data_IF_189717642194
#
_entry.id   IF_189717642194
#
_cell.length_a   1.000
_cell.length_b   1.000
_cell.length_c   1.000
_cell.angle_alpha   90.00
_cell.angle_beta   90.00
_cell.angle_gamma   90.00
#
_symmetry.space_group_name_H-M   'P 1'
#
loop_
_entity.id
_entity.type
_entity.pdbx_description
1 polymer ?
#
# COMPACT_ATOMS: atom_id res chain seq x y z
N UNK A 1 -5.47 -10.32 -2.21
CA UNK A 1 -4.87 -9.72 -1.05
C UNK A 1 -3.60 -9.72 -1.31
N UNK A 2 -3.31 -8.23 -1.66
CA UNK A 2 -1.51 -8.07 -1.36
C UNK A 2 -1.28 -8.37 -0.40
N UNK A 3 -0.10 -9.40 0.09
CA UNK A 3 0.81 -9.73 1.12
C UNK A 3 2.44 -8.99 0.61
N UNK A 4 2.27 -8.11 1.93
CA UNK A 4 3.29 -7.49 1.62
C UNK A 4 4.00 -8.93 2.11
N UNK A 5 5.32 -8.61 1.35
CA UNK A 5 6.38 -9.89 1.88
C UNK A 5 7.96 -8.79 1.78
N UNK A 6 8.55 -8.72 3.43
CA UNK A 6 10.09 -8.59 3.23
C UNK A 6 10.64 -9.50 3.48
N UNK A 7 11.71 -9.38 1.87
CA UNK A 7 12.76 -10.01 2.47
C UNK A 7 13.83 -9.60 3.12
N UNK A 8 14.61 -10.08 3.82
CA UNK A 8 15.46 -9.98 4.97
C UNK A 8 16.75 -10.35 4.59
N UNK A 9 17.90 -10.20 4.17
CA UNK A 9 19.45 -10.40 4.72
C UNK A 9 19.86 -11.30 5.70
N UNK A 10 20.16 -12.55 5.49
CA UNK A 10 20.63 -13.55 6.49
C UNK A 10 21.34 -12.93 7.66
N UNK A 11 21.69 -11.39 7.86
CA UNK A 11 22.54 -10.99 8.75
C UNK A 11 21.61 -10.00 10.18
N UNK A 12 20.31 -10.03 9.80
CA UNK A 12 19.78 -9.36 10.58
C UNK A 12 18.72 -10.07 11.58
N UNK A 13 18.47 -10.04 12.88
CA UNK A 13 18.09 -10.87 13.48
C UNK A 13 16.91 -9.92 13.58
N UNK A 14 15.96 -10.35 14.95
CA UNK A 14 14.40 -9.85 15.34
C UNK A 14 14.61 -8.69 16.22
N UNK A 15 15.74 -8.41 17.20
CA UNK A 15 15.86 -7.87 18.14
C UNK A 15 16.47 -6.23 16.80
N UNK A 16 16.86 -6.23 15.57
CA UNK A 16 16.56 -5.06 14.42
C UNK A 16 15.51 -4.78 14.14
N UNK A 17 14.49 -4.96 14.72
CA UNK A 17 13.80 -5.32 14.47
C UNK A 17 12.30 -4.69 15.06
N UNK A 18 11.48 -3.31 14.64
CA UNK A 18 9.99 -3.29 15.34
C UNK A 18 9.30 -3.98 14.79
N UNK A 19 8.76 -4.92 15.30
CA UNK A 19 7.92 -5.82 14.96
C UNK A 19 6.44 -5.47 15.19
N UNK A 20 6.28 -4.58 16.02
CA UNK A 20 4.70 -3.94 16.04
C UNK A 20 4.38 -2.96 15.07
N UNK A 21 5.73 -1.93 15.28
CA UNK A 21 5.57 -1.41 14.11
C UNK A 21 4.96 -2.06 12.79
N UNK A 22 5.85 -3.07 12.01
CA UNK A 22 5.31 -3.84 11.09
C UNK A 22 4.05 -4.57 11.04
N UNK A 23 3.61 -4.83 12.39
CA UNK A 23 2.59 -5.24 12.73
C UNK A 23 1.29 -4.05 12.10
N UNK A 24 1.27 -2.88 12.98
CA UNK A 24 1.02 -1.55 12.79
C UNK A 24 0.34 -1.72 11.16
N UNK A 25 1.94 -1.57 10.32
CA UNK A 25 1.74 -1.16 8.86
C UNK A 25 1.42 -2.62 8.17
N UNK A 26 0.81 -3.53 8.79
CA UNK A 26 -0.18 -4.78 8.23
C UNK A 26 0.68 -5.69 7.54
N UNK A 27 2.04 -5.58 8.34
CA UNK A 27 2.55 -6.41 7.86
C UNK A 27 2.55 -8.16 8.42
N UNK A 28 1.83 -8.90 7.53
CA UNK A 28 1.52 -10.20 8.12
C UNK A 28 2.41 -11.74 8.20
N UNK A 29 3.37 -11.25 7.20
CA UNK A 29 4.23 -12.63 7.07
C UNK A 29 5.65 -11.90 7.18
N UNK A 30 6.90 -12.59 7.60
CA UNK A 30 8.10 -12.31 7.33
C UNK A 30 8.76 -13.40 6.81
N UNK A 31 9.42 -13.58 5.71
CA UNK A 31 9.71 -14.04 4.48
C UNK A 31 11.55 -14.39 5.01
N UNK A 32 12.49 -15.43 5.36
CA UNK A 32 13.76 -15.17 5.38
C UNK A 32 14.16 -16.41 5.10
N UNK A 33 15.33 -16.32 4.17
CA UNK A 33 16.24 -17.47 3.65
C UNK A 33 16.93 -18.23 5.20
N UNK A 34 16.99 -17.69 5.84
CA UNK A 34 17.69 -18.62 6.94
C UNK A 34 17.06 -18.20 8.10
N UNK A 35 16.97 -18.86 9.46
CA UNK A 35 16.43 -18.96 10.66
C UNK A 35 16.58 -17.48 11.30
N UNK A 36 15.80 -16.64 12.00
CA UNK A 36 15.63 -15.52 12.27
C UNK A 36 15.74 -15.61 13.77
N UNK A 37 16.79 -15.48 14.23
CA UNK A 37 17.39 -16.26 16.00
C UNK A 37 15.98 -14.52 16.28
N UNK A 38 15.80 -15.02 17.82
CA UNK A 38 14.37 -14.66 18.67
C UNK A 38 12.97 -13.66 17.50
N UNK A 39 13.04 -14.69 16.80
CA UNK A 39 11.45 -14.94 16.49
C UNK A 39 10.91 -16.11 16.57
N UNK A 40 10.19 -16.11 17.32
CA UNK A 40 9.40 -17.35 18.08
C UNK A 40 8.78 -17.48 16.85
N UNK A 41 8.27 -18.74 16.73
CA UNK A 41 7.27 -19.56 15.33
C UNK A 41 5.99 -19.31 16.72
N UNK A 42 5.27 -17.91 15.83
CA UNK A 42 3.90 -17.75 16.85
C UNK A 42 2.73 -18.71 16.30
N UNK A 43 2.83 -19.65 15.58
CA UNK A 43 1.82 -21.01 15.18
C UNK A 43 2.45 -22.10 15.92
N UNK A 44 0.78 -22.67 16.47
CA UNK A 44 0.89 -23.69 16.87
C UNK A 44 1.56 -24.90 16.16
N UNK A 45 1.28 -24.64 14.76
CA UNK A 45 1.22 -25.85 13.56
C UNK A 45 2.50 -26.13 13.03
N UNK A 46 3.44 -27.46 12.89
CA UNK A 46 4.94 -27.17 12.78
C UNK A 46 4.80 -25.97 11.57
N UNK A 47 5.58 -25.47 11.19
CA UNK A 47 6.14 -24.82 9.84
C UNK A 47 6.06 -25.85 8.87
N UNK A 48 5.20 -25.94 8.25
CA UNK A 48 5.20 -26.97 6.73
C UNK A 48 5.94 -26.31 6.14
N UNK A 49 7.03 -26.53 5.54
CA UNK A 49 7.83 -25.61 4.32
C UNK A 49 6.93 -25.63 3.35
N UNK A 50 5.88 -24.61 2.75
CA UNK A 50 4.59 -24.38 1.88
C UNK A 50 5.53 -23.65 0.74
N UNK A 51 6.82 -23.65 0.77
CA UNK A 51 7.77 -23.33 -0.81
C UNK A 51 9.16 -23.54 -0.77
N UNK A 52 8.99 -24.73 -1.04
CA UNK A 52 10.36 -25.12 -1.83
C UNK A 52 9.85 -23.88 -3.54
N UNK A 53 10.49 -23.04 -3.71
CA UNK A 53 10.25 -22.67 -5.26
C UNK A 53 11.97 -23.39 -5.60
N UNK A 54 11.41 -24.68 -6.54
CA UNK A 54 12.08 -25.39 -7.39
C UNK A 54 12.38 -24.29 -8.69
N UNK A 55 13.64 -23.61 -8.02
CA UNK A 55 14.12 -22.53 -8.83
C UNK A 55 15.64 -23.44 -9.59
N UNK A 56 15.52 -23.57 -10.83
CA UNK A 56 16.51 -23.98 -11.82
C UNK A 56 17.50 -25.04 -10.90
N UNK A 57 17.82 -26.33 -11.08
CA UNK A 57 18.90 -26.80 -10.82
C UNK A 57 20.51 -26.80 -10.11
N UNK A 58 20.56 -25.06 -10.89
CA UNK A 58 21.94 -24.90 -10.56
C UNK A 58 22.22 -23.29 -9.34
N UNK A 59 20.86 -22.89 -8.97
CA UNK A 59 20.92 -22.36 -7.99
C UNK A 59 19.89 -22.81 -6.92
N UNK A 60 20.39 -23.37 -6.10
CA UNK A 60 19.50 -24.42 -4.85
C UNK A 60 19.10 -23.38 -3.53
N UNK A 61 18.01 -22.90 -3.81
CA UNK A 61 17.81 -21.53 -2.85
C UNK A 61 17.70 -22.34 -1.80
N UNK A 62 18.11 -22.32 -0.52
CA UNK A 62 17.81 -23.07 0.75
C UNK A 62 16.40 -22.92 1.28
N UNK A 63 16.13 -23.38 2.56
CA UNK A 63 14.55 -23.49 3.13
C UNK A 63 14.26 -22.15 3.44
N UNK A 64 13.15 -21.57 3.34
CA UNK A 64 12.35 -20.44 3.12
C UNK A 64 11.61 -20.44 4.74
N UNK A 65 11.90 -19.54 5.39
CA UNK A 65 11.36 -19.60 6.93
C UNK A 65 10.04 -18.65 6.82
N UNK A 66 8.89 -18.83 7.54
CA UNK A 66 7.84 -18.14 7.41
C UNK A 66 7.43 -17.97 8.67
N UNK A 67 7.38 -16.55 9.35
CA UNK A 67 6.95 -15.96 10.21
C UNK A 67 5.64 -15.65 10.18
N UNK A 68 4.22 -15.51 11.24
CA UNK A 68 3.22 -14.99 11.33
C UNK A 68 3.74 -13.80 12.15
N UNK A 69 3.13 -12.54 12.14
CA UNK A 69 3.88 -11.71 13.20
C UNK A 69 2.06 -11.42 13.53
N UNK A 70 2.14 -11.42 15.48
CA UNK A 70 1.21 -10.92 16.19
C UNK A 70 0.48 -10.17 15.80
N UNK A 71 -0.64 -9.54 16.41
CA UNK A 71 -1.20 -7.81 16.09
C UNK A 71 -1.57 -7.29 15.64
N UNK A 72 -1.87 -8.01 14.74
CA UNK A 72 -1.95 -7.00 13.20
C UNK A 72 -3.10 -5.80 13.08
N UNK A 73 -2.53 -4.90 13.08
CA UNK A 73 -3.73 -4.03 12.49
C UNK A 73 -4.49 -4.23 11.17
N UNK A 74 -5.52 -3.71 10.99
CA UNK A 74 -6.45 -4.34 10.05
C UNK A 74 -5.64 -3.56 9.05
N UNK A 75 -6.10 -3.28 7.75
CA UNK A 75 -5.27 -2.51 6.78
C UNK A 75 -5.89 -0.87 7.13
N UNK A 76 -7.69 -1.04 7.16
CA UNK A 76 -7.98 0.36 7.34
C UNK A 76 -8.44 0.06 8.92
N UNK A 77 -8.04 1.45 9.28
CA UNK A 77 -9.03 0.88 10.92
C UNK A 77 -9.18 2.42 11.89
N UNK A 78 -9.73 2.80 12.19
CA UNK A 78 -10.28 4.18 13.05
C UNK A 78 -9.70 4.63 14.54
N UNK A 79 -8.95 5.31 14.10
CA UNK A 79 -8.31 6.33 15.35
C UNK A 79 -8.88 7.43 16.17
N UNK A 80 -9.52 7.19 17.04
CA UNK A 80 -9.78 8.71 18.16
C UNK A 80 -9.25 9.69 18.46
N UNK A 81 -7.77 9.38 17.93
CA UNK A 81 -6.93 10.37 18.47
C UNK A 81 -6.17 10.45 17.52
N UNK A 82 -5.54 11.75 17.44
CA UNK A 82 -4.37 12.53 16.60
C UNK A 82 -3.41 13.12 17.54
N UNK A 83 -2.00 12.85 17.15
CA UNK A 83 -0.85 13.71 17.87
C UNK A 83 -0.15 14.79 16.68
N UNK A 84 0.00 15.70 16.89
CA UNK A 84 0.70 16.30 15.90
C UNK A 84 1.90 16.93 16.39
N UNK A 85 2.80 16.38 15.45
CA UNK A 85 4.25 16.90 15.54
C UNK A 85 4.95 17.10 14.95
N UNK A 86 6.44 18.17 15.16
CA UNK A 86 6.88 19.38 14.47
C UNK A 86 7.60 19.11 12.96
N UNK A 87 7.43 17.49 13.09
CA UNK A 87 8.11 17.32 11.38
C UNK A 87 7.76 15.79 11.42
N UNK A 88 8.43 15.43 10.22
CA UNK A 88 8.50 13.87 9.94
C UNK A 88 9.44 12.65 10.66
N UNK A 89 10.20 13.39 11.30
CA UNK A 89 11.48 12.51 11.90
C UNK A 89 11.05 12.65 13.42
N UNK A 90 10.66 13.97 13.46
CA UNK A 90 9.42 13.28 15.06
C UNK A 90 8.43 12.45 14.98
N UNK A 91 7.55 12.27 14.06
CA UNK A 91 6.86 11.16 14.00
C UNK A 91 7.27 9.89 13.67
N UNK A 92 8.79 9.69 12.95
CA UNK A 92 9.36 8.42 12.92
C UNK A 92 9.68 7.77 14.25
N UNK A 93 10.31 9.04 14.84
CA UNK A 93 10.87 8.41 16.04
C UNK A 93 9.51 8.41 16.84
N UNK A 94 8.45 8.98 17.57
CA UNK A 94 7.35 8.83 18.12
C UNK A 94 6.96 7.35 17.63
N UNK A 95 6.58 7.02 16.16
CA UNK A 95 6.52 5.92 16.00
C UNK A 95 7.29 5.02 16.29
N UNK A 96 8.13 4.60 16.42
CA UNK A 96 9.60 4.02 16.77
C UNK A 96 9.43 2.90 18.09
N UNK A 97 8.87 4.73 19.20
CA UNK A 97 8.40 3.98 20.15
C UNK A 97 7.52 4.09 20.87
N UNK A 98 6.32 4.20 19.95
CA UNK A 98 4.54 3.97 20.24
C UNK A 98 4.60 2.64 20.94
N UNK A 99 3.60 2.55 21.85
CA UNK A 99 3.31 0.97 21.95
C UNK A 99 2.13 -0.25 20.68
N UNK A 100 1.84 -1.24 21.39
CA UNK A 100 0.78 -1.48 20.00
C UNK A 100 -0.33 -0.67 20.27
N UNK A 101 -0.92 -0.10 21.61
CA UNK A 101 -2.28 0.32 21.82
C UNK A 101 -2.24 2.00 21.24
N UNK A 102 -1.26 2.53 21.62
CA UNK A 102 -0.90 4.45 20.71
C UNK A 102 -1.10 4.05 18.96
N UNK A 103 -0.45 2.43 18.62
CA UNK A 103 -0.34 2.68 17.25
C UNK A 103 -1.84 2.28 16.70
N UNK A 104 -3.04 1.31 17.40
CA UNK A 104 -4.02 1.38 17.36
C UNK A 104 -4.88 2.47 17.28
N UNK A 105 -4.59 3.14 18.17
CA UNK A 105 -5.37 4.43 18.70
C UNK A 105 -5.36 6.08 18.56
N UNK A 106 -4.15 6.56 17.65
CA UNK A 106 -3.32 7.48 17.80
C UNK A 106 -2.83 7.69 16.22
N UNK A 107 -3.30 8.48 15.85
CA UNK A 107 -2.74 8.80 14.21
C UNK A 107 -1.85 9.87 14.43
N UNK A 108 -0.55 9.94 14.15
CA UNK A 108 1.18 10.78 14.13
C UNK A 108 0.83 11.25 13.22
N UNK A 109 0.59 12.91 12.65
CA UNK A 109 0.94 14.07 12.11
C UNK A 109 2.13 14.96 11.91
N UNK A 110 2.54 15.23 10.77
CA UNK A 110 2.95 16.88 11.09
C UNK A 110 2.07 18.05 11.06
N UNK A 111 2.79 19.36 11.83
CA UNK A 111 1.94 20.54 11.74
C UNK A 111 1.46 20.69 10.09
N UNK A 112 2.75 20.37 9.24
CA UNK A 112 2.29 20.88 8.08
C UNK A 112 0.77 19.61 7.38
N UNK A 113 0.88 18.42 7.75
CA UNK A 113 -0.14 17.50 7.68
C UNK A 113 -1.55 17.56 8.35
N UNK A 114 -1.16 18.16 9.08
CA UNK A 114 -2.41 18.64 10.22
C UNK A 114 -2.82 19.89 9.60
N UNK A 115 -2.41 20.44 8.48
CA UNK A 115 -3.09 21.93 8.29
C UNK A 115 -4.36 21.93 7.96
N UNK A 116 -5.63 22.87 8.59
CA UNK A 116 -7.07 23.17 8.42
C UNK A 116 -7.45 21.82 9.23
N UNK A 117 -6.82 21.25 9.82
CA UNK A 117 -7.41 20.07 10.55
C UNK A 117 -7.44 20.29 12.22
N UNK A 118 -8.88 20.55 12.63
CA UNK A 118 -9.85 20.79 13.80
C UNK A 118 -8.99 19.52 14.76
N UNK A 119 -7.81 19.99 15.67
CA UNK A 119 -7.17 18.75 16.61
C UNK A 119 -8.03 18.38 17.69
N UNK A 120 -8.91 19.55 17.87
CA UNK A 120 -9.72 19.70 19.51
C UNK A 120 -10.83 18.53 19.28
N UNK A 121 -11.07 18.51 17.65
CA UNK A 121 -12.15 17.51 17.62
C UNK A 121 -11.72 15.90 17.85
N UNK A 122 -10.86 15.34 17.57
CA UNK A 122 -10.50 14.37 18.13
C UNK A 122 -9.78 14.19 19.38
N UNK A 123 -10.75 13.83 20.50
CA UNK A 123 -10.95 14.12 21.91
C UNK A 123 -10.11 12.53 22.62
N UNK A 124 -8.88 12.73 23.52
CA UNK A 124 -8.18 11.96 24.09
C UNK A 124 -8.95 10.95 25.46
N UNK A 125 -10.54 10.72 25.03
CA UNK A 125 -11.02 10.27 26.49
C UNK A 125 -11.74 9.26 25.75
N UNK A 126 -11.73 9.15 24.10
CA UNK A 126 -12.75 7.91 23.32
C UNK A 126 -11.55 6.35 23.30
N UNK A 127 -12.30 5.42 23.71
CA UNK A 127 -11.01 4.40 23.03
C UNK A 127 -11.55 4.07 21.73
N UNK A 128 -12.92 4.41 21.33
CA UNK A 128 -13.59 3.78 20.01
C UNK A 128 -14.62 5.07 19.29
N UNK A 129 -14.09 5.69 18.09
CA UNK A 129 -14.62 6.47 18.00
C UNK A 129 -16.26 6.21 16.75
N UNK A 130 -15.84 4.98 16.26
CA UNK A 130 -16.60 3.96 15.61
C UNK A 130 -16.06 2.36 15.17
N UNK A 131 -16.88 2.28 14.24
CA UNK A 131 -16.58 0.56 13.81
C UNK A 131 -16.60 0.12 11.89
N UNK A 132 -15.33 0.06 11.68
CA UNK A 132 -15.86 -0.35 9.89
C UNK A 132 -16.51 -1.47 9.84
N UNK A 133 -17.32 -1.37 9.35
CA UNK A 133 -18.87 -2.07 9.07
C UNK A 133 -18.44 -2.78 7.79
N UNK A 134 -18.23 -2.65 6.63
CA UNK A 134 -17.07 -3.57 5.24
C UNK A 134 -15.95 -2.91 4.88
N UNK A 135 -15.45 -3.78 4.48
CA UNK A 135 -14.47 -3.09 3.57
C UNK A 135 -14.00 -3.82 2.22
N UNK A 136 -13.64 -3.31 1.00
CA UNK A 136 -13.41 -4.12 -0.06
C UNK A 136 -12.46 -3.29 -0.71
N UNK A 137 -11.15 -4.10 -0.85
CA UNK A 137 -9.81 -4.04 -1.34
C UNK A 137 -9.25 -4.37 -2.76
N UNK A 138 -9.98 -3.52 -3.82
CA UNK A 138 -9.54 -3.75 -5.01
C UNK A 138 -7.85 -3.22 -5.24
N UNK A 139 -7.37 -3.67 -6.30
CA UNK A 139 -6.23 -3.30 -6.97
C UNK A 139 -6.35 -1.10 -7.23
N UNK A 140 -6.67 -1.13 -7.65
CA UNK A 140 -6.48 0.58 -7.96
C UNK A 140 -8.00 1.38 -7.45
N UNK A 141 -8.55 0.84 -6.12
CA UNK A 141 -9.89 0.72 -5.27
C UNK A 141 -10.04 0.83 -4.01
N UNK A 142 -10.20 1.24 -3.26
CA UNK A 142 -10.77 0.56 -1.54
C UNK A 142 -11.72 1.63 -1.37
N UNK A 143 -12.92 0.49 -0.60
CA UNK A 143 -13.84 1.20 -0.28
C UNK A 143 -14.01 0.71 1.19
N UNK A 144 -14.99 1.72 1.83
CA UNK A 144 -14.84 1.34 3.41
C UNK A 144 -16.22 1.79 3.66
N UNK A 145 -17.67 1.10 4.25
CA UNK A 145 -18.55 0.95 5.12
C UNK A 145 -17.83 1.42 6.86
N UNK A 146 -18.16 2.56 7.32
CA UNK A 146 -17.84 3.30 8.69
C UNK A 146 -19.23 3.51 9.03
N UNK A 147 -19.38 2.95 10.37
CA UNK A 147 -20.27 3.90 10.89
C UNK A 147 -19.42 4.75 12.55
N UNK A 148 -19.24 5.80 12.33
CA UNK A 148 -19.05 6.59 13.57
C UNK A 148 -19.63 7.62 14.37
N UNK A 149 -19.45 7.52 15.95
CA UNK A 149 -20.25 7.86 17.36
C UNK A 149 -19.59 9.09 17.64
N UNK A 150 -18.31 9.69 17.35
CA UNK A 150 -17.63 10.65 17.47
C UNK A 150 -16.42 10.69 16.30
N UNK A 151 -15.73 12.01 16.34
CA UNK A 151 -14.72 12.65 15.37
C UNK A 151 -14.04 11.11 14.82
N UNK A 152 -13.67 10.80 13.91
CA UNK A 152 -12.59 9.30 13.70
C UNK A 152 -11.27 9.85 12.41
N UNK A 153 -10.25 9.45 12.68
CA UNK A 153 -9.22 9.17 11.47
C UNK A 153 -9.37 8.02 11.05
N UNK A 154 -9.84 7.58 9.94
CA UNK A 154 -9.53 6.65 8.90
C UNK A 154 -8.45 6.56 8.74
N UNK A 155 -7.57 5.72 8.63
CA UNK A 155 -6.07 5.05 8.72
C UNK A 155 -6.12 3.89 7.99
N UNK A 156 -5.48 4.48 6.24
CA UNK A 156 -5.17 3.06 5.63
C UNK A 156 -3.63 2.51 5.61
N UNK A 157 -3.58 1.45 5.79
CA UNK A 157 -1.90 1.31 5.78
C UNK A 157 -1.28 0.79 4.46
N UNK A 158 -1.72 1.89 2.99
CA UNK A 158 -1.34 2.05 2.02
C UNK A 158 -0.27 3.29 1.96
N UNK A 159 0.71 3.45 0.83
CA UNK A 159 1.27 4.69 1.11
C UNK A 159 0.62 5.75 0.57
N UNK A 160 0.58 6.94 1.11
CA UNK A 160 0.17 8.46 0.29
C UNK A 160 0.39 8.53 -1.05
N UNK A 161 -0.02 8.49 -1.92
CA UNK A 161 0.55 8.97 -2.99
C UNK A 161 -0.75 10.41 -3.64
N UNK A 162 -0.29 11.05 -4.35
CA UNK A 162 -1.01 12.27 -5.13
C UNK A 162 -1.92 11.70 -5.79
N UNK A 163 -1.61 10.74 -7.00
CA UNK A 163 -2.79 9.73 -7.56
C UNK A 163 -3.69 8.95 -6.94
N UNK A 164 -3.83 9.07 -5.63
CA UNK A 164 -4.97 8.57 -4.85
C UNK A 164 -6.22 9.61 -4.66
N UNK A 165 -7.19 9.63 -5.09
CA UNK A 165 -8.32 10.22 -4.86
C UNK A 165 -9.65 9.80 -3.69
N UNK A 166 -9.66 10.10 -2.83
CA UNK A 166 -10.78 10.45 -2.28
C UNK A 166 -11.93 10.78 -2.04
N UNK A 167 -13.24 9.93 -1.57
CA UNK A 167 -14.65 10.82 -1.72
C UNK A 167 -14.93 10.56 -0.42
N UNK A 168 -15.86 11.11 0.32
CA UNK A 168 -16.79 10.51 1.07
C UNK A 168 -18.27 10.84 0.82
N UNK A 169 -19.01 9.60 0.84
CA UNK A 169 -20.35 9.64 0.32
C UNK A 169 -20.19 10.63 -0.87
N UNK A 170 -19.44 10.22 -1.94
CA UNK A 170 -19.26 11.15 -3.13
C UNK A 170 -18.71 12.28 -3.12
N UNK A 171 -18.54 12.92 -2.12
CA UNK A 171 -18.29 14.56 -1.67
C UNK A 171 -16.44 13.95 -2.00
N UNK A 172 -16.07 15.01 -2.95
CA UNK A 172 -14.44 14.72 -2.77
C UNK A 172 -13.97 15.45 -1.33
N UNK A 173 -12.77 14.47 -0.81
CA UNK A 173 -11.95 15.18 0.44
C UNK A 173 -10.60 14.80 -0.12
N UNK A 174 -9.94 16.03 0.94
CA UNK A 174 -8.24 15.91 1.03
C UNK A 174 -7.30 14.52 1.98
N UNK A 175 -6.55 13.95 1.21
CA UNK A 175 -5.71 12.60 1.65
C UNK A 175 -4.74 13.57 2.41
N UNK A 176 -4.69 12.87 3.85
CA UNK A 176 -3.77 13.43 5.16
C UNK A 176 -2.67 12.38 4.80
N UNK A 177 -1.30 12.83 5.17
CA UNK A 177 -0.23 11.91 5.78
C UNK A 177 -0.39 11.28 7.09
N UNK A 178 -0.23 10.13 7.31
CA UNK A 178 -0.45 9.80 8.66
C UNK A 178 0.70 8.87 9.02
N UNK A 179 1.11 8.46 9.84
CA UNK A 179 2.01 7.62 10.86
C UNK A 179 2.74 7.19 9.52
N UNK A 180 3.85 8.49 8.96
CA UNK A 180 4.89 8.95 8.43
C UNK A 180 4.34 8.83 6.94
N UNK A 181 3.76 8.16 6.72
CA UNK A 181 3.98 7.28 4.87
C UNK A 181 2.20 6.68 4.63
N UNK A 182 1.18 6.72 5.83
CA UNK A 182 -0.02 6.25 5.34
C UNK A 182 -1.18 7.31 5.29
N UNK A 183 -1.99 6.73 3.93
CA UNK A 183 -3.17 7.55 4.22
C UNK A 183 -4.51 8.17 5.23
N UNK A 184 -4.59 8.99 5.37
CA UNK A 184 -5.74 9.50 6.88
C UNK A 184 -6.68 10.19 6.16
N UNK A 185 -7.84 9.49 6.28
CA UNK A 185 -9.32 10.47 5.79
C UNK A 185 -9.79 11.07 7.18
N UNK A 186 -10.35 12.34 7.61
CA UNK A 186 -11.22 12.65 8.55
C UNK A 186 -12.73 12.71 8.12
N UNK A 187 -12.85 11.86 9.50
CA UNK A 187 -14.44 11.53 9.53
C UNK A 187 -15.09 12.65 10.43
N UNK A 188 -15.74 13.94 10.21
CA UNK A 188 -15.48 15.18 11.35
C UNK A 188 -16.80 14.46 11.99
N UNK A 189 -17.87 14.12 11.34
CA UNK A 189 -19.30 14.04 11.93
C UNK A 189 -19.39 12.35 12.25
N UNK A 190 -20.33 12.26 13.36
CA UNK A 190 -20.74 10.58 13.74
C UNK A 190 -22.06 10.55 12.58
N UNK A 191 -22.28 9.60 12.21
CA UNK A 191 -23.24 8.66 11.03
C UNK A 191 -22.37 7.59 10.32
N UNK A 192 -22.98 7.08 9.31
CA UNK A 192 -22.67 6.28 8.43
C UNK A 192 -22.11 6.91 7.06
N UNK A 193 -20.78 6.85 6.82
CA UNK A 193 -19.76 6.93 6.09
C UNK A 193 -19.70 6.04 4.70
N UNK A 194 -19.81 6.06 3.52
CA UNK A 194 -19.15 5.74 2.53
C UNK A 194 -17.92 6.52 1.84
N UNK A 195 -16.77 5.52 2.15
CA UNK A 195 -15.18 6.59 1.96
C UNK A 195 -14.51 5.36 0.87
N UNK A 196 -14.54 6.36 -0.88
CA UNK A 196 -13.64 5.60 -1.52
C UNK A 196 -12.83 6.29 -1.94
N UNK A 197 -11.50 5.45 -2.31
CA UNK A 197 -10.47 5.80 -2.46
C UNK A 197 -9.97 4.97 -4.24
N UNK A 198 -9.62 5.88 -4.64
CA UNK A 198 -9.38 5.44 -6.18
C UNK A 198 -8.18 6.22 -6.53
N UNK A 199 -7.05 5.27 -6.98
CA UNK A 199 -6.01 4.79 -7.15
C UNK A 199 -6.47 5.91 -9.59
N UNK A 200 -5.93 6.73 -9.66
CA UNK A 200 -5.97 7.35 -10.66
C UNK A 200 -4.91 8.29 -11.40
N UNK A 201 -4.18 7.33 -12.31
CA UNK A 201 -2.63 7.39 -13.08
C UNK A 201 -3.42 7.92 -14.19
N UNK A 202 -3.29 9.44 -14.06
CA UNK A 202 -3.27 10.04 -15.79
C UNK A 202 -2.73 9.95 -16.88
N UNK A 203 -1.67 8.85 -16.70
CA UNK A 203 -0.29 8.30 -17.66
C UNK A 203 -1.18 7.40 -18.42
N UNK A 204 -1.96 6.67 -17.91
CA UNK A 204 -2.76 4.89 -17.95
C UNK A 204 -3.55 5.08 -19.32
N UNK A 205 -3.95 5.81 -19.39
CA UNK A 205 -4.80 6.33 -20.42
C UNK A 205 -4.54 6.23 -21.98
N UNK A 206 -3.27 7.33 -21.67
CA UNK A 206 -2.36 7.48 -22.28
C UNK A 206 -1.03 6.49 -23.52
N UNK A 207 -0.65 5.42 -22.08
CA UNK A 207 0.05 4.53 -22.32
C UNK A 207 -1.15 3.13 -23.16
N UNK A 208 -2.17 3.07 -22.52
CA UNK A 208 -3.20 2.13 -22.92
C UNK A 208 -3.25 2.29 -24.79
N UNK A 209 -3.84 3.88 -25.07
CA UNK A 209 -3.52 4.32 -26.51
C UNK A 209 -2.69 4.11 -27.14
N UNK A 210 -0.81 4.42 -26.82
CA UNK A 210 -0.14 3.77 -27.79
C UNK A 210 0.32 2.55 -27.92
N UNK A 211 -0.10 1.79 -27.14
CA UNK A 211 -0.10 -0.01 -27.37
C UNK A 211 -1.10 -0.53 -28.95
N UNK A 212 -2.11 0.46 -29.43
CA UNK A 212 -2.37 0.19 -30.63
C UNK A 212 -1.60 0.28 -31.73
N UNK A 213 -1.35 1.85 -31.23
CA UNK A 213 -0.70 2.38 -32.71
C UNK A 213 0.55 2.24 -32.38
N UNK A 214 1.40 1.37 -31.45
CA UNK A 214 3.13 0.54 -31.52
C UNK A 214 2.56 -0.58 -32.51
N UNK A 215 1.81 -1.50 -32.07
CA UNK A 215 1.91 -2.30 -32.73
C UNK A 215 0.86 -2.23 -34.59
N UNK A 216 0.35 -1.36 -35.12
CA UNK A 216 -0.22 -0.74 -36.12
C UNK A 216 1.13 -0.35 -36.96
N UNK A 217 2.29 0.61 -36.11
CA UNK A 217 3.21 0.55 -36.75
C UNK A 217 4.21 -0.47 -37.14
N UNK A 218 4.23 -1.53 -36.52
CA UNK A 218 4.85 -2.61 -36.72
C UNK A 218 4.48 -3.91 -37.81
N UNK A 219 2.90 -3.56 -37.91
CA UNK A 219 2.49 -4.30 -38.65
C UNK A 219 2.49 -3.98 -40.25
N UNK A 220 2.13 -2.15 -40.49
CA UNK A 220 2.33 -1.56 -41.21
C UNK A 220 4.25 -0.82 -42.08
N UNK A 221 4.77 -1.08 -41.17
CA UNK A 221 6.04 -1.05 -41.93
C UNK A 221 6.81 -2.11 -42.71
N UNK A 222 6.74 -3.06 -42.86
CA UNK A 222 6.84 -4.24 -43.75
C UNK A 222 6.16 -4.07 -45.07
N UNK A 223 4.84 -3.71 -44.71
CA UNK A 223 3.98 -3.48 -45.72
C UNK A 223 4.66 -2.24 -46.99
N UNK A 224 4.70 -1.56 -46.61
CA UNK A 224 5.82 -0.37 -46.55
C UNK A 224 6.73 -0.16 -47.34
N UNK A 225 7.78 -1.46 -46.69
CA UNK A 225 8.63 -1.52 -47.46
C UNK A 225 8.88 -2.28 -48.48
N UNK A 226 7.67 -3.63 -48.27
CA UNK A 226 7.48 -4.72 -49.64
C UNK A 226 7.12 -3.36 -50.90
N UNK A 227 6.13 -2.50 -50.87
CA UNK A 227 5.76 -1.61 -51.87
C UNK A 227 6.90 -0.54 -52.27
N UNK A 228 8.01 -0.12 -51.87
CA UNK A 228 9.14 0.48 -52.17
C UNK A 228 10.21 -0.33 -53.01
N UNK A 229 10.13 -1.76 -53.09
CA UNK A 229 10.88 -2.43 -53.29
C UNK A 229 10.39 -2.77 -54.85
N UNK A 230 8.98 -2.98 -55.09
CA UNK A 230 8.62 -3.95 -56.01
C UNK A 230 8.39 -2.34 -57.03
N UNK A 231 8.10 -1.17 -56.51
CA UNK A 231 8.53 0.00 -57.40
C UNK A 231 9.89 0.23 -58.01
N UNK A 232 10.86 -0.49 -57.05
CA UNK A 232 12.64 -0.33 -57.99
C UNK A 232 12.81 -1.07 -58.65
N UNK A 233 12.15 -2.59 -58.83
CA UNK A 233 12.35 -3.73 -59.40
C UNK A 233 11.58 -3.35 -61.08
N UNK A 234 10.23 -2.47 -60.91
CA UNK A 234 9.48 -2.57 -61.66
C UNK A 234 10.42 -1.29 -62.93
N UNK A 235 11.12 -0.10 -62.03
CA UNK A 235 11.84 0.84 -62.88
C UNK A 235 13.01 0.22 -63.26
N UNK A 236 14.00 -0.31 -62.90
CA UNK A 236 14.97 -1.32 -63.36
C UNK A 236 14.90 -2.16 -64.46
N UNK A 237 13.28 -2.98 -64.64
CA UNK A 237 13.33 -3.70 -65.97
C UNK A 237 12.53 -2.76 -66.81
N UNK A 238 12.18 -1.15 -66.77
CA UNK A 238 11.78 -0.65 -68.24
C UNK A 238 12.85 0.01 -68.92
N UNK A 239 14.01 -0.15 -68.05
CA UNK A 239 15.35 0.25 -68.70
C UNK A 239 16.26 -0.43 -69.01
N UNK A 240 15.68 -1.82 -69.05
CA UNK A 240 16.90 -2.79 -70.09
C UNK A 240 16.47 -3.00 -71.53
#
# INVERSE_FOLDING_TARGET
>A
HPRFTAYVPSSITAADWNLDLLAAANVRYIIAGDPVPGLEIFETSPPQPQYIAETRKEDSVGPVFVYALPNLLPRGYLTPRIEVLENRAAVLARLTSASPSDLATTAFLTQEDADGLDAALFNEQTRSCGEIISSDYGPDQLVFEVSTQAPCMLIVSNNVDPKWRATINGEPISLLRVNHAFMGLRLSQPGEHRVELVFDDPRFPAVLAAVPLGALVIVLAPLAGGVNRRRKRASEMDKS
#
